data_IF_491215214505
#
_entry.id   IF_491215214505
#
_cell.length_a   1.000
_cell.length_b   1.000
_cell.length_c   1.000
_cell.angle_alpha   90.00
_cell.angle_beta   90.00
_cell.angle_gamma   90.00
#
_symmetry.space_group_name_H-M   'P 1'
#
loop_
_entity.id
_entity.type
_entity.pdbx_description
1 polymer ?
#
# COMPACT_ATOMS: atom_id res chain seq x y z
N UNK A 1 19.96 -13.17 -9.70
CA UNK A 1 21.18 -12.15 -10.44
C UNK A 1 22.20 -10.92 -9.35
N UNK A 2 23.34 -11.29 -9.69
CA UNK A 2 23.85 -9.86 -9.28
C UNK A 2 23.30 -8.64 -9.50
N UNK A 3 22.97 -7.37 -8.90
CA UNK A 3 22.61 -6.18 -9.07
C UNK A 3 24.02 -5.72 -9.72
N UNK A 4 23.46 -4.45 -10.49
CA UNK A 4 25.05 -3.69 -11.48
C UNK A 4 24.67 -2.57 -10.30
N UNK A 5 26.03 -2.40 -9.50
CA UNK A 5 26.10 -1.13 -9.29
C UNK A 5 27.26 -0.47 -9.52
N UNK A 6 26.67 0.51 -10.33
CA UNK A 6 27.95 1.84 -10.50
C UNK A 6 27.72 2.92 -10.01
N UNK A 7 28.60 4.04 -9.41
CA UNK A 7 28.34 5.31 -9.42
C UNK A 7 29.60 5.73 -10.24
N UNK A 8 29.17 7.09 -10.94
CA UNK A 8 29.88 7.72 -12.13
C UNK A 8 30.15 9.49 -11.37
N UNK A 9 30.94 10.10 -11.07
CA UNK A 9 30.94 11.16 -10.92
C UNK A 9 31.73 12.14 -12.58
N UNK A 10 30.61 13.17 -12.61
CA UNK A 10 30.95 14.03 -13.93
C UNK A 10 30.58 15.61 -12.95
N UNK A 11 30.98 16.41 -14.35
CA UNK A 11 30.42 18.08 -13.86
C UNK A 11 29.57 18.20 -15.42
N UNK A 12 29.08 19.47 -15.12
CA UNK A 12 27.94 19.89 -16.07
C UNK A 12 28.71 21.30 -16.68
N UNK A 13 29.24 21.27 -17.82
CA UNK A 13 30.02 22.56 -18.48
C UNK A 13 29.15 23.96 -18.42
N UNK A 14 28.20 23.22 -19.03
CA UNK A 14 27.05 24.53 -18.89
C UNK A 14 27.08 25.45 -18.00
N UNK A 15 27.18 24.55 -16.61
CA UNK A 15 26.41 25.25 -15.47
C UNK A 15 28.37 26.09 -14.54
N UNK A 16 28.53 26.39 -15.57
CA UNK A 16 30.25 26.60 -14.98
C UNK A 16 30.06 27.93 -14.42
N UNK A 17 30.37 28.42 -12.81
CA UNK A 17 30.36 29.86 -12.34
C UNK A 17 31.42 30.62 -13.05
N UNK A 18 31.07 32.44 -13.01
CA UNK A 18 31.82 33.43 -13.41
C UNK A 18 33.82 32.86 -12.74
N UNK A 19 33.65 32.08 -11.43
CA UNK A 19 35.07 32.24 -10.90
C UNK A 19 35.44 30.65 -11.72
N UNK A 20 35.12 30.18 -12.85
CA UNK A 20 35.59 29.09 -13.55
C UNK A 20 35.08 27.31 -12.44
N UNK A 21 34.56 27.85 -11.63
CA UNK A 21 34.12 26.56 -10.90
C UNK A 21 32.84 26.05 -11.19
N UNK A 22 32.67 24.66 -11.04
CA UNK A 22 31.49 23.81 -10.97
C UNK A 22 30.91 22.62 -10.06
N UNK A 23 29.74 22.57 -9.74
CA UNK A 23 29.52 21.50 -8.82
C UNK A 23 29.60 20.18 -9.79
N UNK A 24 30.50 19.37 -8.80
CA UNK A 24 30.67 17.76 -9.11
C UNK A 24 29.73 17.06 -8.65
N UNK A 25 28.47 16.55 -9.87
CA UNK A 25 27.69 15.61 -10.02
C UNK A 25 27.83 14.26 -9.48
N UNK A 26 27.28 13.12 -8.63
CA UNK A 26 27.20 11.90 -8.63
C UNK A 26 25.74 11.00 -9.32
N UNK A 27 26.53 10.28 -10.10
CA UNK A 27 25.27 9.35 -11.40
C UNK A 27 25.04 8.23 -10.35
N UNK A 28 23.99 7.88 -9.70
CA UNK A 28 24.20 6.37 -9.31
C UNK A 28 23.29 5.60 -10.36
N UNK A 29 23.92 4.11 -10.85
CA UNK A 29 23.53 3.21 -11.68
C UNK A 29 22.80 2.24 -10.83
N UNK A 30 21.50 1.47 -10.79
CA UNK A 30 21.47 0.25 -10.58
C UNK A 30 20.81 -0.41 -11.16
N UNK A 31 20.99 -1.65 -11.69
CA UNK A 31 19.66 -2.27 -12.90
C UNK A 31 19.25 -1.66 -13.73
N UNK A 32 20.16 -1.07 -14.31
CA UNK A 32 19.90 0.00 -15.57
C UNK A 32 19.37 0.92 -15.19
N UNK A 33 18.93 1.37 -14.25
CA UNK A 33 18.56 2.90 -13.50
C UNK A 33 18.60 3.71 -13.26
N UNK A 34 19.16 4.99 -13.86
CA UNK A 34 19.97 5.91 -13.35
C UNK A 34 19.04 6.77 -12.26
N UNK A 35 19.74 7.68 -10.98
CA UNK A 35 19.41 9.03 -10.70
C UNK A 35 20.63 9.76 -10.29
N UNK A 36 20.47 11.34 -10.24
CA UNK A 36 21.89 11.76 -10.30
C UNK A 36 21.29 12.89 -9.03
N UNK A 37 22.54 13.24 -8.34
CA UNK A 37 22.68 14.33 -7.37
C UNK A 37 23.55 15.37 -7.68
N UNK A 38 23.56 16.77 -6.91
CA UNK A 38 24.61 17.21 -6.95
C UNK A 38 25.43 16.93 -5.57
N UNK A 39 27.06 16.61 -5.38
CA UNK A 39 27.64 15.82 -3.95
C UNK A 39 27.98 17.17 -3.23
N UNK A 40 27.90 19.06 -3.94
CA UNK A 40 28.00 19.76 -3.19
C UNK A 40 29.49 19.93 -3.25
N UNK A 41 30.42 18.95 -3.80
CA UNK A 41 31.73 19.44 -3.83
C UNK A 41 31.84 19.99 -5.35
N UNK A 42 32.92 20.92 -5.09
CA UNK A 42 33.39 22.29 -6.56
C UNK A 42 34.55 21.58 -6.69
N UNK A 43 34.98 21.75 -8.38
CA UNK A 43 36.28 21.93 -8.74
C UNK A 43 36.55 23.15 -9.95
N UNK A 44 37.31 23.51 -10.70
CA UNK A 44 37.13 24.43 -11.82
C UNK A 44 37.29 23.31 -12.41
N UNK A 45 36.59 23.30 -13.85
CA UNK A 45 36.18 22.96 -15.02
C UNK A 45 36.96 22.21 -15.65
N UNK A 46 37.89 23.27 -15.69
CA UNK A 46 39.64 22.66 -16.66
C UNK A 46 40.18 21.79 -16.01
N UNK A 47 40.36 21.73 -14.84
CA UNK A 47 40.93 20.22 -13.87
C UNK A 47 40.27 19.29 -13.75
N UNK A 48 38.98 19.39 -14.36
CA UNK A 48 38.22 17.69 -14.23
C UNK A 48 39.07 17.08 -15.59
N UNK A 49 39.16 15.48 -15.23
CA UNK A 49 39.62 14.36 -16.29
C UNK A 49 38.27 13.81 -15.89
N UNK A 50 37.13 13.45 -16.95
CA UNK A 50 36.12 13.02 -17.63
C UNK A 50 36.38 11.15 -17.87
N UNK A 51 37.89 11.20 -17.77
CA UNK A 51 37.53 9.88 -18.30
C UNK A 51 38.02 8.91 -16.86
N UNK A 52 38.76 9.73 -16.22
CA UNK A 52 39.06 8.92 -14.78
C UNK A 52 37.99 9.40 -13.56
N UNK A 53 37.55 10.75 -13.70
CA UNK A 53 36.37 10.78 -13.12
C UNK A 53 36.79 11.90 -11.36
N UNK A 54 37.89 12.34 -11.66
CA UNK A 54 38.86 13.68 -11.08
C UNK A 54 39.39 14.45 -11.42
N UNK A 55 39.59 15.32 -9.85
CA UNK A 55 40.81 16.50 -10.19
C UNK A 55 41.66 16.55 -10.22
N UNK A 56 42.36 17.72 -10.76
CA UNK A 56 44.14 17.68 -10.34
C UNK A 56 44.25 17.94 -8.92
N UNK A 57 43.06 18.39 -8.12
CA UNK A 57 43.24 18.58 -6.63
C UNK A 57 42.91 17.46 -5.90
N UNK A 58 44.01 17.10 -4.88
CA UNK A 58 43.99 15.52 -4.25
C UNK A 58 43.00 15.77 -2.94
N UNK A 59 42.80 16.74 -2.44
CA UNK A 59 41.94 16.73 -1.31
C UNK A 59 40.81 16.59 -1.76
N UNK A 60 40.08 17.33 -3.26
CA UNK A 60 39.00 17.24 -3.26
C UNK A 60 38.84 15.73 -4.09
N UNK A 61 39.57 14.93 -4.45
CA UNK A 61 39.50 13.77 -4.61
C UNK A 61 39.50 12.49 -3.45
N UNK A 62 40.16 12.77 -2.60
CA UNK A 62 39.77 11.99 -1.12
C UNK A 62 38.50 12.25 -0.95
N UNK A 63 37.82 13.36 -0.76
CA UNK A 63 36.29 13.81 -0.84
C UNK A 63 35.68 12.97 -1.31
N UNK A 64 35.77 12.67 -2.69
CA UNK A 64 35.18 12.16 -3.56
C UNK A 64 35.02 10.78 -3.05
N UNK A 65 36.17 10.12 -2.82
CA UNK A 65 36.56 9.23 -2.90
C UNK A 65 35.91 8.31 -1.02
N UNK A 66 35.56 9.25 -0.01
CA UNK A 66 34.85 9.50 0.96
C UNK A 66 33.45 9.26 0.49
N UNK A 67 32.96 9.93 -0.21
CA UNK A 67 31.53 9.56 -0.86
C UNK A 67 31.46 8.42 -0.99
N UNK A 68 31.53 8.03 -2.02
CA UNK A 68 31.83 7.08 -3.17
C UNK A 68 32.03 5.67 -1.79
N UNK A 69 32.62 5.58 -0.49
CA UNK A 69 32.74 4.54 0.39
C UNK A 69 31.22 4.72 1.30
N UNK A 70 30.61 5.91 1.27
CA UNK A 70 29.53 6.16 2.35
C UNK A 70 28.44 5.67 1.32
N UNK A 71 28.59 6.43 0.36
CA UNK A 71 27.35 5.47 -1.11
C UNK A 71 27.32 3.70 -1.24
N UNK A 72 28.22 3.28 -0.90
CA UNK A 72 28.70 1.67 -0.99
C UNK A 72 28.49 1.25 0.05
N UNK A 73 28.49 1.55 1.68
CA UNK A 73 27.87 1.45 3.21
C UNK A 73 26.13 1.36 3.06
N UNK A 74 25.90 2.95 2.43
CA UNK A 74 24.69 2.80 2.41
C UNK A 74 23.32 1.65 1.85
N UNK A 75 24.28 1.55 0.69
CA UNK A 75 23.67 0.58 -0.39
C UNK A 75 23.70 -0.96 0.32
N UNK A 76 24.68 -1.08 1.19
CA UNK A 76 24.91 -2.77 1.84
C UNK A 76 24.08 -2.61 3.27
N UNK A 77 23.70 -1.58 3.34
CA UNK A 77 22.85 -0.83 4.63
C UNK A 77 21.26 -1.60 4.15
N UNK A 78 20.94 -0.68 3.13
CA UNK A 78 19.74 -0.67 2.72
C UNK A 78 19.21 -2.01 2.07
N UNK A 79 20.19 -3.15 0.96
CA UNK A 79 20.32 -3.95 0.86
C UNK A 79 19.46 -5.00 2.13
N UNK A 80 20.64 -4.83 3.27
CA UNK A 80 20.20 -5.31 4.54
C UNK A 80 19.04 -5.27 5.39
N UNK A 81 18.74 -3.99 5.52
CA UNK A 81 17.45 -3.60 6.42
C UNK A 81 16.18 -3.94 5.16
N UNK A 82 15.95 -3.38 3.92
CA UNK A 82 14.79 -3.56 3.35
C UNK A 82 14.78 -4.93 2.40
N UNK A 83 16.17 -5.06 1.79
CA UNK A 83 15.94 -6.25 1.01
C UNK A 83 16.03 -5.84 -0.51
N UNK A 84 15.96 -4.70 -0.82
CA UNK A 84 15.70 -3.85 -2.13
C UNK A 84 16.47 -2.49 -2.03
N UNK A 85 17.18 -2.51 -2.86
CA UNK A 85 18.05 -0.96 -3.30
C UNK A 85 17.18 -0.22 -5.02
N UNK A 86 17.11 0.69 -4.84
CA UNK A 86 17.32 1.32 -6.42
C UNK A 86 18.21 2.68 -6.45
N UNK A 87 18.70 2.86 -7.28
CA UNK A 87 19.27 3.91 -7.49
C UNK A 87 18.27 5.47 -6.81
N UNK A 88 16.74 5.44 -6.74
CA UNK A 88 16.16 6.93 -5.98
C UNK A 88 16.40 6.29 -4.65
N UNK A 89 15.76 4.86 -3.87
CA UNK A 89 16.32 4.84 -2.48
C UNK A 89 17.41 5.20 -2.12
N UNK A 90 18.53 4.66 -2.75
CA UNK A 90 20.48 5.10 -2.66
C UNK A 90 20.09 6.49 -2.42
N UNK A 91 20.20 7.42 -3.04
CA UNK A 91 19.94 8.71 -3.63
C UNK A 91 19.33 9.86 -1.85
N UNK A 92 17.94 8.95 -1.76
CA UNK A 92 17.30 9.75 -0.70
C UNK A 92 18.18 9.26 0.13
N UNK A 93 18.30 8.52 0.50
CA UNK A 93 19.55 7.96 2.39
C UNK A 93 20.67 8.93 1.88
N UNK A 94 21.70 8.88 0.67
CA UNK A 94 22.65 9.85 0.89
C UNK A 94 22.59 11.33 1.26
N UNK A 95 21.28 11.96 0.18
CA UNK A 95 20.90 13.06 0.23
C UNK A 95 20.34 13.63 1.77
N UNK A 96 19.62 12.85 2.65
CA UNK A 96 19.29 12.55 4.00
C UNK A 96 17.69 13.84 3.57
N UNK A 97 16.98 13.67 2.42
CA UNK A 97 15.94 13.79 1.64
C UNK A 97 14.63 13.13 2.64
N UNK A 98 14.06 13.52 3.55
CA UNK A 98 13.02 13.46 4.28
C UNK A 98 12.46 12.09 4.05
N UNK A 99 12.34 11.13 4.31
CA UNK A 99 11.84 9.50 3.96
C UNK A 99 10.15 9.57 3.52
N UNK A 100 10.23 9.51 2.69
CA UNK A 100 8.93 9.59 1.94
C UNK A 100 8.42 8.12 1.87
N UNK A 101 8.03 7.41 1.75
CA UNK A 101 7.84 6.29 1.56
C UNK A 101 8.24 5.66 -0.01
N UNK A 102 8.98 4.81 -0.21
CA UNK A 102 9.88 4.39 -1.65
C UNK A 102 9.43 3.19 -2.00
N UNK A 103 9.20 1.99 -1.11
CA UNK A 103 8.81 0.72 -1.34
C UNK A 103 6.98 0.45 -1.04
N UNK A 104 6.45 -0.43 -1.89
CA UNK A 104 5.13 -0.80 -2.11
C UNK A 104 5.08 -1.36 -0.28
N UNK A 105 5.43 -2.63 0.37
CA UNK A 105 5.00 -2.42 1.79
C UNK A 105 4.79 -1.31 2.73
N UNK A 106 5.76 -0.33 2.23
CA UNK A 106 5.88 0.73 3.27
C UNK A 106 4.76 2.19 3.48
N UNK A 107 4.32 2.15 1.87
CA UNK A 107 2.81 2.66 1.55
C UNK A 107 2.05 1.87 2.06
N UNK A 108 1.91 0.64 2.05
CA UNK A 108 0.51 -0.12 2.89
C UNK A 108 0.66 -0.10 4.25
N UNK A 109 2.04 -0.26 5.56
CA UNK A 109 1.89 0.05 6.64
C UNK A 109 1.80 1.60 6.69
N UNK A 110 1.99 2.39 6.01
CA UNK A 110 1.20 3.56 5.91
C UNK A 110 -0.11 3.88 6.29
N UNK A 111 -0.95 3.25 5.15
CA UNK A 111 -2.00 3.67 4.94
C UNK A 111 -3.14 2.43 5.92
N UNK A 112 -2.41 0.87 6.43
CA UNK A 112 -2.94 0.91 7.13
C UNK A 112 -3.01 1.35 8.40
N UNK A 113 -1.85 2.63 8.93
CA UNK A 113 -2.38 3.01 10.02
C UNK A 113 -2.56 3.96 10.09
N UNK A 114 -3.37 4.50 9.14
CA UNK A 114 -4.39 5.72 8.36
C UNK A 114 -5.44 5.48 8.99
N UNK A 115 -5.99 3.83 8.43
CA UNK A 115 -6.68 3.10 8.68
C UNK A 115 -7.67 2.50 9.60
N UNK A 116 -6.22 2.69 10.74
CA UNK A 116 -6.59 1.74 12.07
C UNK A 116 -6.99 2.91 13.11
N UNK A 117 -6.39 4.35 12.69
CA UNK A 117 -6.54 5.70 13.86
C UNK A 117 -8.10 5.61 13.04
N UNK A 118 -8.49 5.75 11.79
CA UNK A 118 -10.31 6.20 11.21
C UNK A 118 -11.03 4.69 12.08
N UNK A 119 -10.76 3.78 11.99
CA UNK A 119 -11.85 2.79 12.59
C UNK A 119 -11.59 3.38 13.92
N UNK A 120 -11.06 3.89 14.87
CA UNK A 120 -11.31 4.18 16.51
C UNK A 120 -12.20 5.39 16.58
N UNK A 121 -12.20 6.05 15.05
CA UNK A 121 -12.99 7.44 15.02
C UNK A 121 -14.65 7.36 14.25
N UNK A 122 -14.65 6.46 13.73
CA UNK A 122 -15.73 6.11 13.17
C UNK A 122 -16.67 4.56 13.63
N UNK A 123 -16.03 4.20 14.64
CA UNK A 123 -16.27 2.66 15.25
C UNK A 123 -16.46 1.51 14.73
N UNK A 124 -15.75 1.48 13.59
CA UNK A 124 -15.77 0.95 12.44
C UNK A 124 -14.26 -0.16 11.70
N UNK A 125 -14.33 -1.29 12.26
CA UNK A 125 -12.93 -2.13 11.67
C UNK A 125 -12.78 -3.12 10.42
N UNK A 126 -13.88 -2.93 9.86
CA UNK A 126 -13.64 -3.77 8.70
C UNK A 126 -12.97 -3.47 7.61
N UNK A 127 -12.48 -2.11 7.19
CA UNK A 127 -11.70 -1.67 6.00
C UNK A 127 -10.27 -2.08 6.93
N UNK A 128 -9.87 -1.58 8.06
CA UNK A 128 -8.52 -2.56 8.53
C UNK A 128 -8.75 -3.66 8.90
N UNK A 129 -9.56 -4.29 9.22
CA UNK A 129 -9.14 -6.05 8.95
C UNK A 129 -8.96 -6.08 7.62
N UNK A 130 -9.55 -5.86 6.50
CA UNK A 130 -9.52 -6.16 5.44
C UNK A 130 -7.86 -5.57 4.68
N UNK A 131 -7.67 -4.87 5.35
CA UNK A 131 -6.33 -4.45 4.76
C UNK A 131 -5.08 -5.36 5.21
N UNK A 132 -5.35 -5.41 6.52
CA UNK A 132 -3.99 -6.43 6.84
C UNK A 132 -4.06 -7.64 6.24
N UNK A 133 -5.67 -8.25 5.97
CA UNK A 133 -5.62 -9.62 5.12
C UNK A 133 -4.87 -9.40 3.33
N UNK A 134 -5.77 -8.22 3.17
CA UNK A 134 -4.88 -7.90 1.60
C UNK A 134 -3.32 -7.39 1.72
N UNK A 135 -2.88 -7.22 2.50
CA UNK A 135 -1.83 -6.91 2.48
C UNK A 135 -0.67 -7.63 2.62
N UNK A 136 -0.94 -9.05 3.68
CA UNK A 136 -0.62 -10.33 3.65
C UNK A 136 0.07 -10.59 2.80
N UNK A 137 -1.23 -11.43 1.70
CA UNK A 137 -1.19 -11.58 0.61
C UNK A 137 -0.18 -10.95 -0.31
N UNK A 138 -0.13 -9.63 -0.29
CA UNK A 138 0.67 -9.17 -0.89
C UNK A 138 2.00 -9.11 -0.74
N UNK A 139 2.38 -9.29 0.76
CA UNK A 139 3.88 -9.50 1.70
C UNK A 139 4.17 -11.27 1.05
N UNK A 140 3.40 -12.17 0.81
CA UNK A 140 3.31 -13.30 0.89
C UNK A 140 3.93 -13.54 -0.96
N UNK A 141 3.27 -12.21 -1.60
CA UNK A 141 3.75 -12.58 -2.96
C UNK A 141 5.26 -12.03 -3.04
N UNK A 142 4.85 -10.78 -2.72
CA UNK A 142 6.84 -10.57 -2.75
C UNK A 142 8.16 -11.79 -2.46
N UNK A 143 7.32 -12.75 -0.93
CA UNK A 143 8.00 -13.44 -0.75
C UNK A 143 8.45 -14.83 -1.44
N UNK A 144 7.16 -14.58 -2.29
CA UNK A 144 7.53 -16.14 -3.24
C UNK A 144 8.03 -15.67 -4.54
N UNK A 145 8.28 -14.80 -4.45
CA UNK A 145 9.41 -13.57 -5.90
C UNK A 145 11.03 -13.64 -5.14
N UNK A 146 10.96 -14.50 -3.90
CA UNK A 146 12.18 -13.91 -2.94
C UNK A 146 12.47 -12.50 -3.00
N UNK A 147 11.45 -11.80 -2.52
CA UNK A 147 11.77 -10.27 -2.45
C UNK A 147 11.23 -9.93 -1.34
N UNK A 148 12.11 -9.24 -0.08
CA UNK A 148 10.95 -8.46 0.84
C UNK A 148 10.53 -7.54 0.57
N UNK A 149 10.58 -6.76 -0.03
CA UNK A 149 9.71 -5.67 -0.56
C UNK A 149 10.12 -5.50 -1.99
N UNK A 150 9.64 -4.14 -2.35
CA UNK A 150 9.73 -3.46 -4.05
C UNK A 150 9.52 -1.96 -4.11
N UNK A 151 10.53 -1.77 -4.61
CA UNK A 151 10.64 0.10 -4.88
C UNK A 151 9.43 0.01 -5.96
N UNK A 152 8.62 1.42 -5.22
CA UNK A 152 7.40 1.74 -6.31
C UNK A 152 7.71 1.82 -7.77
N UNK A 153 9.13 2.10 -7.95
CA UNK A 153 9.75 2.36 -9.93
C UNK A 153 9.61 1.54 -10.17
N UNK A 154 9.78 0.06 -9.69
CA UNK A 154 9.86 -1.38 -10.14
C UNK A 154 8.49 -1.65 -10.38
N UNK A 155 7.41 -1.73 -9.96
CA UNK A 155 6.21 -1.74 -10.08
C UNK A 155 5.71 -1.69 -11.45
N UNK A 156 5.61 -2.76 -12.09
CA UNK A 156 5.03 -3.23 -13.17
C UNK A 156 3.71 -3.13 -13.37
N UNK A 157 3.37 -3.55 -14.72
CA UNK A 157 1.63 -3.77 -15.29
C UNK A 157 1.99 -5.48 -15.28
N UNK A 158 2.95 -5.96 -15.30
CA UNK A 158 3.36 -6.89 -15.10
C UNK A 158 3.16 -8.09 -13.62
N UNK A 159 3.76 -7.22 -12.60
CA UNK A 159 3.51 -7.45 -11.63
C UNK A 159 2.39 -7.27 -11.07
N UNK A 160 1.64 -6.83 -11.35
CA UNK A 160 0.08 -6.55 -11.28
C UNK A 160 -0.73 -7.98 -11.78
N UNK A 161 -0.84 -8.41 -12.75
CA UNK A 161 -1.04 -9.88 -13.29
C UNK A 161 -0.50 -11.10 -12.53
N UNK A 162 1.18 -10.75 -11.83
CA UNK A 162 1.54 -12.08 -11.27
C UNK A 162 1.22 -11.81 -9.94
N UNK A 163 0.61 -10.68 -9.14
CA UNK A 163 0.18 -10.71 -8.24
C UNK A 163 -1.48 -11.21 -8.22
N UNK A 164 -2.04 -10.77 -8.98
CA UNK A 164 -3.47 -11.54 -9.12
C UNK A 164 -3.38 -13.12 -9.46
N UNK A 165 -2.62 -13.19 -10.42
CA UNK A 165 -2.56 -15.29 -10.23
C UNK A 165 -2.20 -15.38 -9.29
N UNK A 166 -1.09 -15.47 -8.89
CA UNK A 166 -0.96 -15.50 -7.45
C UNK A 166 -1.98 -15.76 -5.64
N UNK A 167 -2.91 -14.97 -5.51
CA UNK A 167 -3.98 -14.75 -5.45
C UNK A 167 -4.85 -15.79 -5.36
N UNK A 168 -5.29 -16.03 -6.96
CA UNK A 168 -5.86 -17.07 -7.66
C UNK A 168 -5.65 -18.68 -7.77
N UNK A 169 -4.31 -19.25 -7.52
CA UNK A 169 -3.51 -19.66 -6.97
C UNK A 169 -3.45 -20.60 -5.50
N UNK A 170 -3.97 -19.07 -4.64
CA UNK A 170 -4.10 -19.76 -3.52
C UNK A 170 -6.01 -19.78 -3.27
N UNK A 171 -6.62 -20.34 -4.54
CA UNK A 171 -7.98 -20.63 -4.35
C UNK A 171 -8.80 -19.80 -3.58
N UNK A 172 -8.65 -19.20 -4.08
CA UNK A 172 -9.42 -17.39 -3.43
C UNK A 172 -10.34 -16.99 -4.94
N UNK A 173 -11.89 -16.93 -3.86
CA UNK A 173 -12.48 -16.55 -5.23
C UNK A 173 -12.37 -15.04 -5.52
N UNK A 174 -13.09 -14.89 -6.66
CA UNK A 174 -13.03 -14.09 -7.54
C UNK A 174 -13.23 -12.08 -6.54
N UNK A 175 -14.02 -11.80 -5.52
CA UNK A 175 -14.22 -11.52 -4.70
C UNK A 175 -13.00 -10.83 -4.19
N UNK A 176 -12.39 -12.19 -3.55
CA UNK A 176 -11.34 -11.36 -2.96
C UNK A 176 -9.72 -11.49 -3.36
N UNK A 177 -9.67 -11.89 -4.84
CA UNK A 177 -9.04 -11.50 -5.72
C UNK A 177 -8.89 -10.30 -6.09
N UNK A 178 -10.37 -9.50 -6.49
CA UNK A 178 -10.64 -7.98 -6.76
C UNK A 178 -10.46 -7.34 -5.34
N UNK A 179 -10.20 -7.65 -4.34
CA UNK A 179 -10.01 -6.67 -3.09
C UNK A 179 -8.57 -6.71 -2.96
N UNK A 180 -7.55 -8.11 -3.22
CA UNK A 180 -6.25 -7.76 -3.41
C UNK A 180 -6.12 -6.45 -4.33
N UNK A 181 -6.62 -6.50 -5.73
CA UNK A 181 -6.22 -5.96 -6.69
C UNK A 181 -6.46 -4.25 -6.08
N UNK A 182 -7.69 -4.50 -5.33
CA UNK A 182 -8.05 -3.19 -5.52
C UNK A 182 -7.48 -2.16 -4.30
N UNK A 183 -6.61 -3.19 -2.89
CA UNK A 183 -5.69 -2.41 -2.15
C UNK A 183 -4.14 -2.38 -2.79
N UNK A 184 -3.90 -3.21 -4.00
CA UNK A 184 -2.86 -2.87 -4.68
C UNK A 184 -2.71 -1.55 -5.84
N UNK A 185 -3.76 -1.19 -5.98
CA UNK A 185 -4.13 0.23 -7.35
C UNK A 185 -4.10 1.02 -6.00
N UNK A 186 -4.98 1.29 -5.10
CA UNK A 186 -5.03 1.98 -3.69
C UNK A 186 -3.70 2.36 -3.39
N UNK A 187 -2.68 1.39 -3.12
CA UNK A 187 -1.27 1.75 -2.67
C UNK A 187 -0.67 2.65 -3.90
N UNK A 188 -0.82 2.29 -4.98
CA UNK A 188 0.02 3.12 -6.04
C UNK A 188 -0.62 4.43 -6.12
N UNK A 189 -2.17 4.52 -6.43
CA UNK A 189 -2.37 5.67 -6.34
C UNK A 189 -1.97 6.84 -5.52
N UNK A 190 -2.05 6.10 -3.94
CA UNK A 190 -1.20 7.28 -3.02
C UNK A 190 -0.10 7.38 -3.53
N UNK A 191 1.17 6.53 -3.92
CA UNK A 191 1.67 6.90 -4.48
C UNK A 191 1.80 8.05 -5.73
N UNK A 192 1.15 8.06 -6.83
CA UNK A 192 1.02 9.31 -7.67
C UNK A 192 0.65 10.16 -7.03
N UNK A 193 -0.47 10.26 -5.77
CA UNK A 193 -0.68 11.59 -4.84
C UNK A 193 -0.13 12.23 -3.86
N UNK A 194 1.12 11.33 -3.95
CA UNK A 194 2.21 11.73 -3.19
C UNK A 194 3.51 12.01 -4.20
N UNK A 195 3.13 12.25 -4.98
CA UNK A 195 4.43 12.67 -6.44
C UNK A 195 5.50 11.51 -6.54
N UNK A 196 5.49 10.53 -6.11
CA UNK A 196 6.51 9.85 -6.08
C UNK A 196 6.14 8.58 -7.27
N UNK A 197 5.05 8.44 -7.98
CA UNK A 197 4.77 7.76 -9.54
C UNK A 197 4.15 8.98 -10.19
N UNK A 198 4.30 8.68 -11.64
CA UNK A 198 3.55 9.77 -12.31
C UNK A 198 2.40 9.17 -12.80
N UNK A 199 2.09 7.63 -12.46
CA UNK A 199 0.97 7.36 -13.03
C UNK A 199 0.62 5.35 -12.15
N UNK A 200 -0.49 4.87 -11.95
CA UNK A 200 -0.42 4.16 -11.45
C UNK A 200 -0.10 2.65 -12.43
N UNK A 201 0.79 2.12 -12.42
CA UNK A 201 1.40 0.82 -13.50
C UNK A 201 0.46 -0.18 -13.77
N UNK A 202 -0.87 -0.21 -12.54
CA UNK A 202 -1.34 -1.74 -12.40
C UNK A 202 -2.86 -0.98 -12.72
N UNK A 203 -3.19 0.36 -13.21
CA UNK A 203 -4.87 0.42 -13.31
C UNK A 203 -5.11 -0.35 -14.38
N UNK A 204 -4.91 -0.81 -15.52
CA UNK A 204 -5.28 -1.23 -16.62
C UNK A 204 -5.59 -2.84 -16.01
N UNK A 205 -4.64 -3.23 -15.19
CA UNK A 205 -5.11 -4.94 -15.14
C UNK A 205 -6.47 -5.13 -14.98
N UNK A 206 -6.53 -5.89 -15.69
CA UNK A 206 -9.05 -6.05 -15.03
C UNK A 206 -9.14 -6.79 -13.69
N UNK A 207 -9.89 -6.49 -12.95
CA UNK A 207 -10.79 -7.43 -12.35
C UNK A 207 -11.10 -8.61 -12.53
N UNK A 208 -11.20 -9.59 -11.98
CA UNK A 208 -11.82 -10.92 -11.99
C UNK A 208 -13.82 -10.98 -12.45
N UNK A 209 -13.90 -11.64 -13.04
CA UNK A 209 -15.41 -11.79 -13.19
C UNK A 209 -16.56 -12.18 -12.18
N UNK A 210 -16.58 -11.70 -11.29
CA UNK A 210 -17.64 -12.44 -9.73
C UNK A 210 -18.73 -13.15 -10.53
N UNK A 211 -18.88 -14.08 -9.67
CA UNK A 211 -19.91 -14.92 -10.35
C UNK A 211 -21.19 -14.09 -9.89
N UNK A 212 -22.16 -14.50 -10.87
CA UNK A 212 -23.82 -14.03 -10.60
C UNK A 212 -24.30 -14.66 -8.86
N UNK A 213 -24.49 -13.31 -8.05
CA UNK A 213 -25.07 -13.47 -6.95
C UNK A 213 -25.99 -14.47 -6.98
N UNK A 214 -25.29 -15.15 -5.72
CA UNK A 214 -26.64 -16.12 -5.17
C UNK A 214 -28.01 -15.58 -4.34
N UNK A 215 -28.86 -15.32 -5.05
CA UNK A 215 -30.06 -14.53 -4.28
C UNK A 215 -30.52 -15.34 -3.43
N UNK A 216 -29.79 -15.54 -2.23
CA UNK A 216 -30.75 -16.17 -0.88
C UNK A 216 -31.15 -15.60 -0.56
N UNK A 217 -33.31 -15.85 -0.45
CA UNK A 217 -33.80 -15.37 0.29
C UNK A 217 -34.55 -16.88 0.65
N UNK A 218 -35.74 -16.64 1.55
CA UNK A 218 -36.39 -17.04 2.17
C UNK A 218 -37.43 -16.53 1.79
N UNK A 219 -38.04 -17.87 1.42
CA UNK A 219 -39.92 -18.05 1.21
C UNK A 219 -40.72 -17.52 2.23
N UNK A 220 -41.66 -17.04 1.88
CA UNK A 220 -42.98 -16.97 2.77
C UNK A 220 -43.09 -18.08 3.32
N UNK A 221 -43.58 -19.24 2.82
CA UNK A 221 -43.75 -20.54 3.55
C UNK A 221 -42.59 -20.97 4.53
N UNK A 222 -41.08 -20.88 4.19
CA UNK A 222 -40.62 -21.34 5.11
C UNK A 222 -39.98 -20.08 5.99
N UNK A 223 -40.39 -18.85 6.17
CA UNK A 223 -40.83 -17.72 6.86
C UNK A 223 -41.79 -18.30 7.85
N UNK A 224 -43.00 -18.65 7.73
CA UNK A 224 -43.94 -19.72 8.62
C UNK A 224 -43.60 -20.47 8.91
N UNK A 225 -43.06 -21.77 8.42
CA UNK A 225 -42.27 -23.19 8.65
C UNK A 225 -41.64 -22.46 10.10
N UNK A 226 -40.44 -21.20 10.02
CA UNK A 226 -39.63 -20.96 11.32
C UNK A 226 -40.34 -21.12 11.88
N UNK A 227 -41.11 -19.72 12.20
CA UNK A 227 -42.21 -19.10 13.15
C UNK A 227 -42.99 -20.16 13.54
N UNK A 228 -43.61 -21.19 13.17
CA UNK A 228 -44.62 -22.35 13.91
C UNK A 228 -43.55 -23.01 14.46
N UNK A 229 -42.18 -23.19 14.41
CA UNK A 229 -40.98 -24.50 15.30
C UNK A 229 -40.46 -23.84 15.82
N UNK A 230 -40.51 -23.42 16.91
CA UNK A 230 -39.66 -23.04 18.13
C UNK A 230 -38.83 -23.68 18.86
N UNK A 231 -37.12 -23.65 19.15
CA UNK A 231 -36.65 -24.08 19.56
C UNK A 231 -35.90 -24.56 20.92
N UNK A 232 -35.79 -25.47 21.13
CA UNK A 232 -36.07 -26.16 22.63
C UNK A 232 -34.77 -25.44 23.79
N UNK A 233 -33.42 -24.83 23.23
CA UNK A 233 -32.27 -24.36 23.48
C UNK A 233 -33.20 -23.22 23.76
N UNK A 234 -32.49 -23.07 24.68
CA UNK A 234 -32.63 -20.94 25.20
C UNK A 234 -32.35 -20.37 24.62
N UNK A 235 -30.78 -20.15 24.60
CA UNK A 235 -29.69 -19.24 23.05
C UNK A 235 -30.62 -19.36 21.90
N UNK A 236 -30.88 -20.91 21.34
CA UNK A 236 -30.82 -21.16 19.78
C UNK A 236 -32.68 -20.39 19.84
N UNK A 237 -33.62 -20.33 20.70
CA UNK A 237 -34.82 -19.47 20.65
C UNK A 237 -34.38 -18.00 20.92
N UNK A 238 -33.39 -17.49 21.34
CA UNK A 238 -33.05 -16.56 21.60
C UNK A 238 -33.04 -15.55 20.16
N UNK A 239 -31.84 -16.50 19.43
CA UNK A 239 -31.70 -16.10 18.28
C UNK A 239 -32.56 -16.15 17.18
N UNK A 240 -33.67 -17.26 17.30
CA UNK A 240 -35.10 -17.30 16.54
C UNK A 240 -35.47 -16.49 16.78
N UNK A 241 -36.15 -15.96 17.66
CA UNK A 241 -37.24 -14.49 18.37
C UNK A 241 -36.41 -13.41 17.59
N UNK A 242 -34.71 -13.30 17.65
CA UNK A 242 -34.31 -12.03 16.91
C UNK A 242 -34.25 -11.92 15.49
N UNK A 243 -34.04 -13.44 14.87
CA UNK A 243 -34.39 -13.37 13.38
C UNK A 243 -35.70 -13.11 12.88
N UNK A 244 -36.46 -13.66 13.42
CA UNK A 244 -37.68 -13.14 12.97
C UNK A 244 -38.37 -11.74 13.43
N UNK A 245 -37.98 -11.28 14.41
CA UNK A 245 -38.43 -9.46 14.85
C UNK A 245 -37.47 -9.28 13.40
N UNK A 246 -35.92 -9.52 13.54
CA UNK A 246 -35.71 -8.84 12.18
C UNK A 246 -35.77 -8.84 10.45
N UNK A 247 -36.88 -10.28 10.41
CA UNK A 247 -37.61 -10.30 9.17
C UNK A 247 -39.13 -9.91 9.47
N UNK A 248 -39.46 -9.32 10.09
CA UNK A 248 -40.67 -7.97 10.35
C UNK A 248 -40.32 -6.74 9.86
N UNK A 249 -39.23 -6.19 10.72
CA UNK A 249 -38.92 -5.08 11.15
C UNK A 249 -37.75 -4.44 10.47
N UNK A 250 -37.25 -5.46 9.59
CA UNK A 250 -35.93 -5.19 8.44
C UNK A 250 -35.20 -4.64 9.03
N UNK A 251 -34.84 -4.49 10.42
CA UNK A 251 -33.60 -4.27 11.44
C UNK A 251 -32.84 -5.06 11.34
N UNK A 252 -31.34 -4.61 11.26
CA UNK A 252 -29.92 -5.50 11.23
C UNK A 252 -29.69 -5.74 12.24
N UNK A 253 -28.63 -6.91 12.42
CA UNK A 253 -28.40 -7.43 13.44
C UNK A 253 -27.79 -6.26 15.32
N UNK A 254 -26.76 -5.75 13.94
CA UNK A 254 -26.66 -4.57 15.25
C UNK A 254 -27.59 -3.40 15.62
N UNK A 255 -28.64 -3.67 14.46
CA UNK A 255 -29.96 -2.33 15.40
C UNK A 255 -30.89 -3.25 16.52
N UNK A 256 -30.44 -4.25 16.65
CA UNK A 256 -31.12 -5.12 17.13
C UNK A 256 -30.66 -5.30 18.48
N UNK A 257 -29.67 -5.66 18.64
CA UNK A 257 -28.62 -5.39 19.24
C UNK A 257 -28.88 -4.15 20.77
N UNK A 258 -28.74 -3.01 19.55
CA UNK A 258 -28.71 -2.24 20.17
C UNK A 258 -30.10 -1.41 20.88
N UNK A 259 -30.98 -2.31 20.58
CA UNK A 259 -32.67 -1.98 20.49
C UNK A 259 -33.20 -1.57 21.84
N UNK A 260 -33.21 -0.21 22.49
CA UNK A 260 -33.97 -0.38 24.13
C UNK A 260 -35.14 0.45 24.25
N UNK A 261 -35.94 0.03 25.04
CA UNK A 261 -36.96 0.25 25.04
C UNK A 261 -37.90 1.81 25.21
N UNK A 262 -36.88 2.51 25.35
CA UNK A 262 -36.66 3.97 24.96
C UNK A 262 -36.76 4.53 23.04
N UNK A 263 -36.36 3.43 22.65
CA UNK A 263 -37.01 3.24 20.85
C UNK A 263 -37.99 3.11 20.58
N UNK A 264 -38.54 2.96 21.38
CA UNK A 264 -40.47 1.69 21.18
C UNK A 264 -41.25 2.78 21.88
N UNK A 265 -42.22 3.64 20.71
CA UNK A 265 -43.05 4.19 21.13
C UNK A 265 -44.54 4.08 20.68
N UNK A 266 -45.57 4.57 21.23
CA UNK A 266 -47.10 4.67 20.67
C UNK A 266 -47.24 5.42 19.70
N UNK A 267 -48.24 5.22 18.78
CA UNK A 267 -48.97 6.67 17.53
C UNK A 267 -49.90 6.85 18.62
N UNK A 268 -51.07 8.28 18.46
CA UNK A 268 -52.00 9.11 18.88
C UNK A 268 -53.25 7.42 18.69
N UNK A 269 -53.13 6.75 17.67
CA UNK A 269 -53.97 5.36 17.64
C UNK A 269 -53.68 3.98 18.03
N UNK A 270 -52.42 4.43 18.86
CA UNK A 270 -51.87 3.27 20.02
C UNK A 270 -51.12 2.31 19.26
N UNK A 271 -50.81 2.65 18.13
CA UNK A 271 -49.80 1.63 17.47
C UNK A 271 -48.37 1.74 17.95
N UNK A 272 -47.89 0.43 17.75
CA UNK A 272 -46.06 0.81 18.29
C UNK A 272 -45.18 0.87 16.91
N UNK A 273 -44.13 1.99 17.21
CA UNK A 273 -43.18 2.19 16.60
C UNK A 273 -42.01 1.57 17.05
N UNK A 274 -40.96 1.90 16.12
CA UNK A 274 -39.16 1.72 16.56
C UNK A 274 -38.43 2.95 15.65
N UNK A 275 -38.44 3.93 16.67
CA UNK A 275 -37.56 5.17 16.44
C UNK A 275 -36.16 5.06 16.33
N UNK A 276 -34.82 4.45 15.82
CA UNK A 276 -33.60 4.33 16.05
C UNK A 276 -32.99 5.14 14.58
N UNK A 277 -31.67 5.98 15.32
CA UNK A 277 -30.54 6.03 14.37
C UNK A 277 -29.86 4.74 13.99
N UNK A 278 -29.84 4.51 12.86
CA UNK A 278 -28.75 3.64 12.32
C UNK A 278 -27.45 3.74 12.10
N UNK A 279 -26.90 2.85 12.58
CA UNK A 279 -25.53 3.02 12.27
C UNK A 279 -25.12 2.17 11.20
N UNK A 280 -24.67 3.21 10.27
CA UNK A 280 -23.91 2.69 8.63
C UNK A 280 -22.24 2.19 8.90
#
# INVERSE_FOLDING_TARGET
>A
MRSTFNILYYINRNKVKADGTTAIQCRISIDGRQNAFSTGIYCKAEDWNAKTGETKEQRTNNRLDELRKRIGQAYDDLLRRDGVVSAELLKNEITKVSAAPTTLLQIGEEERERLRVRSKEINSTSSYRQSKSTQAYLREYLLSLKMKDIALEDVTEDFGYGFKQYVKEKGCRASHVNHCMTWLNRLLYIAVDKGLLRFNPTADVPYEKKDAPQLRHISRSQLMYIMEHPMTNKWQELVHRTFIFSAFTALSYVDVQELYPRHIGRTVDGRRYIRILRKK
#
